data_IF_757938874731
#
_entry.id   IF_757938874731
#
_cell.length_a   1.000
_cell.length_b   1.000
_cell.length_c   1.000
_cell.angle_alpha   90.00
_cell.angle_beta   90.00
_cell.angle_gamma   90.00
#
_symmetry.space_group_name_H-M   'P 1'
#
loop_
_entity.id
_entity.type
_entity.pdbx_description
1 polymer ?
#
# COMPACT_ATOMS: atom_id res chain seq x y z
N UNK A 1 24.91 35.74 0.12
CA UNK A 1 24.09 34.92 0.39
C UNK A 1 23.84 34.51 -1.32
N UNK A 2 24.01 33.46 -1.96
CA UNK A 2 23.59 33.08 -3.48
C UNK A 2 21.69 34.05 -3.83
N UNK A 3 21.35 34.64 -3.79
CA UNK A 3 19.93 34.89 -4.30
C UNK A 3 19.30 34.01 -4.84
N UNK A 4 18.82 33.07 -4.55
CA UNK A 4 17.78 31.99 -4.90
C UNK A 4 16.67 32.74 -6.33
N UNK A 5 17.14 32.31 -7.46
CA UNK A 5 16.32 33.13 -8.47
C UNK A 5 15.84 32.14 -9.38
N UNK A 6 14.54 31.81 -10.01
CA UNK A 6 14.06 31.09 -10.94
C UNK A 6 14.38 30.46 -11.54
N UNK A 7 15.49 30.29 -12.47
CA UNK A 7 16.36 30.03 -13.24
C UNK A 7 17.11 29.02 -12.36
N UNK A 8 17.00 28.81 -10.90
CA UNK A 8 17.97 28.11 -10.33
C UNK A 8 17.10 26.49 -10.59
N UNK A 9 18.15 25.65 -10.53
CA UNK A 9 17.85 24.01 -10.23
C UNK A 9 17.49 24.00 -8.92
N UNK A 10 16.61 23.84 -8.23
CA UNK A 10 16.21 23.43 -6.61
C UNK A 10 16.51 22.00 -6.32
N UNK A 11 16.49 21.27 -7.13
CA UNK A 11 17.02 19.79 -7.04
C UNK A 11 18.54 19.86 -6.35
N UNK A 12 19.14 20.78 -7.60
CA UNK A 12 20.98 20.33 -7.02
C UNK A 12 21.32 21.55 -6.11
N UNK A 13 20.36 22.45 -6.18
CA UNK A 13 20.90 23.61 -5.09
C UNK A 13 20.43 23.54 -3.44
N UNK A 14 19.47 22.12 -3.18
CA UNK A 14 19.41 21.40 -2.25
C UNK A 14 19.90 20.19 -1.99
N UNK A 15 20.87 19.78 -3.23
CA UNK A 15 21.60 18.52 -3.20
C UNK A 15 20.34 17.29 -2.95
N UNK A 16 19.51 17.66 -3.65
CA UNK A 16 18.04 16.51 -3.48
C UNK A 16 18.57 15.42 -4.96
N UNK A 17 19.32 15.52 -5.75
CA UNK A 17 19.65 14.98 -6.86
C UNK A 17 19.35 12.97 -6.68
N UNK A 18 20.06 13.01 -5.86
CA UNK A 18 19.87 11.43 -5.17
C UNK A 18 18.69 11.03 -4.74
N UNK A 19 17.74 11.71 -4.42
CA UNK A 19 16.47 11.66 -3.91
C UNK A 19 15.49 11.45 -5.18
N UNK A 20 15.95 12.42 -5.79
CA UNK A 20 14.32 12.48 -7.13
C UNK A 20 14.86 11.55 -7.85
N UNK A 21 16.26 11.13 -8.43
CA UNK A 21 16.76 9.72 -9.05
C UNK A 21 16.20 8.62 -8.62
N UNK A 22 16.34 8.73 -7.24
CA UNK A 22 15.69 7.24 -6.03
C UNK A 22 13.94 6.94 -6.66
N UNK A 23 13.33 8.57 -6.45
CA UNK A 23 11.97 7.96 -6.39
C UNK A 23 11.01 8.83 -7.05
N UNK A 24 11.78 9.74 -8.19
CA UNK A 24 11.34 9.89 -9.59
C UNK A 24 10.99 9.65 -10.33
N UNK A 25 12.65 8.79 -10.66
CA UNK A 25 12.86 8.40 -11.77
C UNK A 25 12.27 7.32 -12.52
N UNK A 26 11.75 6.64 -11.56
CA UNK A 26 10.99 5.07 -11.92
C UNK A 26 9.37 6.01 -11.62
N UNK A 27 8.29 4.90 -12.33
CA UNK A 27 6.88 5.21 -11.67
C UNK A 27 7.25 3.71 -10.75
N UNK A 28 7.27 4.08 -9.06
CA UNK A 28 6.39 3.52 -8.08
C UNK A 28 5.12 2.70 -8.47
N UNK A 29 5.14 1.48 -8.83
CA UNK A 29 4.07 0.75 -8.40
C UNK A 29 3.99 0.01 -6.97
N UNK A 30 4.73 -0.02 -6.12
CA UNK A 30 5.17 -0.62 -5.01
C UNK A 30 3.51 -0.49 -4.15
N UNK A 31 3.11 -1.60 -3.57
CA UNK A 31 2.18 -1.29 -2.96
C UNK A 31 2.28 -1.63 -1.37
N UNK A 32 1.65 -1.24 -0.68
CA UNK A 32 1.47 -1.28 1.23
C UNK A 32 2.40 -2.65 1.64
N UNK A 33 1.85 -4.06 1.17
CA UNK A 33 1.86 -4.76 1.02
C UNK A 33 3.50 -5.30 0.61
N UNK A 34 4.17 -4.60 -0.35
CA UNK A 34 6.08 -4.98 -0.27
C UNK A 34 6.56 -4.02 1.07
N UNK A 35 6.18 -3.74 1.53
CA UNK A 35 6.59 -3.05 2.82
C UNK A 35 6.45 -3.38 4.34
N UNK A 36 5.40 -4.08 4.20
CA UNK A 36 4.71 -4.81 5.49
C UNK A 36 4.30 -6.00 4.83
N UNK A 37 5.26 -7.03 4.64
CA UNK A 37 5.33 -8.45 4.46
C UNK A 37 4.70 -9.50 5.30
N UNK A 38 5.03 -8.85 6.49
CA UNK A 38 4.41 -10.12 7.81
C UNK A 38 3.32 -9.63 8.73
N UNK A 39 2.89 -8.50 7.66
CA UNK A 39 1.29 -7.84 8.39
C UNK A 39 0.11 -9.04 8.26
N UNK A 40 -0.59 -9.31 8.74
CA UNK A 40 -1.36 -10.15 8.40
C UNK A 40 -2.82 -9.19 7.45
N UNK A 41 -4.01 -9.84 6.58
CA UNK A 41 -4.97 -8.39 5.87
C UNK A 41 -5.12 -8.00 4.93
N UNK A 42 -5.78 -7.08 4.52
CA UNK A 42 -5.79 -6.44 3.40
C UNK A 42 -5.58 -5.32 3.13
N UNK A 43 -3.91 -5.17 3.70
CA UNK A 43 -3.73 -3.94 3.85
C UNK A 43 -3.34 -2.67 2.62
N UNK A 44 -3.81 -3.21 1.61
CA UNK A 44 -3.53 -2.43 0.42
C UNK A 44 -5.22 -1.94 -0.18
N UNK A 45 -5.74 -2.35 0.73
CA UNK A 45 -7.25 -1.72 0.51
C UNK A 45 -7.57 -0.18 0.58
N UNK A 46 -7.83 1.02 0.33
CA UNK A 46 -8.05 2.25 0.39
C UNK A 46 -8.91 2.07 1.98
N UNK A 47 -8.20 2.81 3.01
CA UNK A 47 -8.87 3.33 3.62
C UNK A 47 -10.15 3.89 4.15
N UNK A 48 -10.79 3.95 2.84
CA UNK A 48 -12.38 4.88 2.72
C UNK A 48 -13.48 3.66 2.43
N UNK A 49 -12.62 2.85 2.16
CA UNK A 49 -13.89 1.46 2.21
C UNK A 49 -14.24 0.51 3.55
N UNK A 50 -12.99 0.79 4.09
CA UNK A 50 -13.57 0.44 5.76
C UNK A 50 -13.67 1.61 6.95
N UNK A 51 -13.55 2.80 6.78
CA UNK A 51 -13.32 3.97 7.30
C UNK A 51 -12.05 3.87 8.34
N UNK A 52 -11.23 3.20 7.91
CA UNK A 52 -9.26 2.84 9.06
C UNK A 52 -8.83 4.31 8.58
N UNK A 53 -9.01 5.11 7.40
CA UNK A 53 -8.67 6.17 6.75
C UNK A 53 -7.99 7.10 8.15
N UNK A 54 -6.56 7.64 8.33
CA UNK A 54 -6.50 8.25 9.07
C UNK A 54 -6.79 9.95 8.79
N UNK A 55 -7.04 10.14 7.60
CA UNK A 55 -7.73 11.49 7.30
C UNK A 55 -9.05 11.71 8.26
N UNK A 56 -9.82 10.37 8.56
CA UNK A 56 -11.19 11.12 9.17
C UNK A 56 -10.67 11.54 10.60
N UNK A 57 -9.35 10.95 11.28
CA UNK A 57 -9.32 11.50 12.57
C UNK A 57 -8.58 12.70 12.45
N UNK A 58 -8.39 13.12 11.22
CA UNK A 58 -7.83 14.81 11.41
C UNK A 58 -8.49 15.37 11.11
N UNK A 59 -9.24 15.43 10.08
CA UNK A 59 -10.87 16.29 10.02
C UNK A 59 -11.92 16.59 10.63
N UNK A 60 -11.85 14.93 11.92
CA UNK A 60 -13.09 14.77 13.08
C UNK A 60 -12.36 14.45 13.76
N UNK A 61 -10.89 15.79 14.72
CA UNK A 61 -10.44 15.75 15.99
C UNK A 61 -11.15 15.30 16.90
N UNK A 62 -11.12 13.48 16.97
CA UNK A 62 -11.19 13.47 18.42
C UNK A 62 -11.33 14.37 19.60
N UNK A 63 -12.37 14.55 20.54
CA UNK A 63 -12.57 15.65 21.13
C UNK A 63 -11.36 15.15 22.24
N UNK A 64 -10.24 15.48 22.39
CA UNK A 64 -9.26 14.96 23.60
C UNK A 64 -9.53 15.76 24.75
N UNK A 65 -10.38 15.58 25.04
CA UNK A 65 -10.60 15.49 26.62
C UNK A 65 -10.99 14.94 27.49
N UNK A 66 -9.85 14.68 28.44
CA UNK A 66 -9.80 13.82 29.64
C UNK A 66 -9.27 12.31 29.02
N UNK A 67 -8.46 11.75 29.81
CA UNK A 67 -7.94 10.56 30.53
C UNK A 67 -8.66 9.14 29.38
N UNK A 68 -7.99 8.59 29.01
CA UNK A 68 -8.52 6.62 28.64
C UNK A 68 -9.03 6.30 29.97
N UNK A 69 -10.57 6.31 29.86
CA UNK A 69 -11.07 5.58 31.04
C UNK A 69 -11.28 3.82 30.79
N UNK A 70 -10.72 3.31 31.24
CA UNK A 70 -10.87 2.01 31.75
C UNK A 70 -12.56 1.68 31.29
N UNK A 71 -12.50 0.18 30.51
CA UNK A 71 -13.59 -0.16 29.98
C UNK A 71 -14.62 -0.63 30.81
N UNK A 72 -16.01 -0.21 31.78
CA UNK A 72 -16.72 -0.91 32.34
C UNK A 72 -16.89 -1.80 32.02
N UNK A 73 -17.21 -2.82 33.41
CA UNK A 73 -17.62 -4.34 32.89
C UNK A 73 -18.92 -4.61 32.21
N UNK A 74 -20.24 -3.27 31.77
CA UNK A 74 -20.86 -3.69 30.92
C UNK A 74 -20.82 -3.42 29.47
N UNK A 75 -19.59 -2.25 29.00
CA UNK A 75 -18.94 -2.03 27.64
C UNK A 75 -18.30 -3.67 27.32
N UNK A 76 -17.30 -3.86 28.65
CA UNK A 76 -16.79 -5.61 28.33
C UNK A 76 -18.16 -6.50 27.85
N UNK A 77 -18.89 -6.60 27.71
CA UNK A 77 -20.14 -7.17 27.18
C UNK A 77 -20.20 -7.33 26.12
N UNK A 78 -19.90 -6.33 25.17
CA UNK A 78 -19.81 -6.19 23.60
C UNK A 78 -18.67 -7.25 23.47
N UNK A 79 -17.50 -7.54 23.91
CA UNK A 79 -16.44 -8.40 23.45
C UNK A 79 -16.04 -9.57 23.55
N UNK A 80 -17.71 -9.95 24.55
CA UNK A 80 -18.00 -11.52 24.59
C UNK A 80 -18.08 -12.09 23.16
N UNK A 81 -17.22 -13.45 23.23
CA UNK A 81 -17.25 -14.15 22.16
C UNK A 81 -18.47 -15.19 21.85
N UNK A 82 -19.06 -14.62 20.91
CA UNK A 82 -20.16 -16.19 20.86
C UNK A 82 -19.38 -17.77 20.38
N UNK A 83 -19.72 -18.52 21.13
CA UNK A 83 -19.17 -20.10 20.63
C UNK A 83 -20.13 -20.44 19.40
N UNK A 84 -19.55 -21.08 18.71
CA UNK A 84 -19.65 -21.40 17.17
C UNK A 84 -18.85 -21.37 15.95
N UNK A 85 -19.08 -21.21 14.88
CA UNK A 85 -18.28 -20.83 13.76
C UNK A 85 -18.40 -19.46 13.60
N UNK A 86 -17.37 -18.52 12.74
CA UNK A 86 -17.38 -17.62 12.97
C UNK A 86 -18.53 -17.10 11.14
N UNK A 87 -19.38 -16.35 11.56
CA UNK A 87 -20.21 -15.82 10.09
C UNK A 87 -19.75 -16.19 8.99
N UNK A 88 -20.48 -16.33 7.89
CA UNK A 88 -19.53 -16.38 6.82
C UNK A 88 -19.30 -15.79 6.13
N UNK A 89 -19.63 -14.02 6.33
CA UNK A 89 -19.50 -12.65 5.73
C UNK A 89 -17.89 -12.52 6.76
N UNK A 90 -17.59 -12.93 7.61
CA UNK A 90 -16.07 -12.76 8.64
C UNK A 90 -15.21 -13.93 8.10
N UNK A 91 -15.43 -14.90 7.49
CA UNK A 91 -14.58 -15.69 6.90
C UNK A 91 -13.37 -15.50 6.64
N UNK A 92 -13.68 -14.14 5.43
CA UNK A 92 -12.73 -14.27 4.53
C UNK A 92 -11.58 -12.87 4.83
N UNK A 93 -12.25 -12.15 6.14
CA UNK A 93 -11.38 -10.63 6.51
C UNK A 93 -9.91 -10.83 6.68
N UNK A 94 -9.23 -12.31 7.09
CA UNK A 94 -7.66 -12.67 7.67
C UNK A 94 -7.53 -13.24 6.44
N UNK A 95 -8.03 -13.05 5.42
CA UNK A 95 -7.37 -13.93 4.15
C UNK A 95 -6.84 -12.86 3.34
N UNK A 96 -5.44 -13.03 2.73
CA UNK A 96 -5.01 -11.86 1.92
C UNK A 96 -5.62 -12.85 0.47
N UNK A 97 -5.71 -11.86 -0.05
CA UNK A 97 -6.25 -12.58 -1.71
C UNK A 97 -4.49 -13.48 -2.38
N UNK A 98 -4.42 -14.52 -2.75
CA UNK A 98 -2.99 -15.52 -2.66
C UNK A 98 -2.00 -14.75 -3.98
N UNK A 99 -1.07 -14.14 -3.75
CA UNK A 99 -0.29 -12.98 -5.04
C UNK A 99 -0.59 -14.59 -6.36
N UNK A 100 -1.23 -13.93 -7.23
CA UNK A 100 -1.13 -14.60 -8.13
C UNK A 100 0.45 -14.38 -9.07
N UNK A 101 1.07 -15.76 -8.51
CA UNK A 101 1.79 -15.76 -9.57
C UNK A 101 2.34 -15.45 -10.72
N UNK A 102 2.33 -14.13 -11.10
CA UNK A 102 2.47 -14.29 -13.04
C UNK A 102 3.44 -15.65 -13.50
N UNK A 103 2.72 -16.45 -13.94
CA UNK A 103 3.51 -17.54 -14.52
C UNK A 103 4.12 -16.69 -16.42
N UNK A 104 5.24 -16.02 -15.84
CA UNK A 104 6.30 -16.19 -17.13
C UNK A 104 5.72 -16.73 -18.52
N UNK A 105 4.65 -16.88 -19.27
CA UNK A 105 4.88 -17.58 -20.49
C UNK A 105 5.96 -17.18 -21.12
N UNK A 106 6.80 -18.00 -21.49
CA UNK A 106 8.36 -17.94 -21.97
C UNK A 106 7.19 -18.08 -23.47
N UNK A 107 7.34 -17.40 -24.36
CA UNK A 107 6.39 -17.17 -25.87
C UNK A 107 7.64 -17.25 -26.55
N UNK A 108 8.66 -18.41 -26.88
CA UNK A 108 9.56 -18.95 -27.79
C UNK A 108 8.78 -18.39 -28.92
N UNK A 109 9.05 -17.07 -29.55
CA UNK A 109 9.55 -16.99 -31.07
C UNK A 109 10.50 -17.09 -31.57
N UNK A 110 10.55 -18.42 -32.39
CA UNK A 110 11.60 -18.81 -33.20
C UNK A 110 11.74 -17.77 -33.84
N UNK A 111 12.67 -17.16 -34.36
CA UNK A 111 12.74 -16.06 -35.58
C UNK A 111 13.12 -17.42 -36.81
N UNK A 112 12.17 -17.27 -37.48
CA UNK A 112 12.35 -18.03 -38.62
C UNK A 112 13.69 -17.55 -39.48
N UNK A 113 15.01 -17.36 -39.74
CA UNK A 113 16.08 -17.67 -40.74
C UNK A 113 15.51 -17.23 -42.29
N UNK A 114 16.10 -16.09 -42.91
CA UNK A 114 15.70 -15.68 -44.33
C UNK A 114 16.00 -16.79 -45.19
N UNK A 115 15.15 -17.30 -46.33
CA UNK A 115 15.65 -18.21 -47.18
C UNK A 115 16.81 -17.87 -48.74
N UNK A 116 17.92 -18.54 -48.54
CA UNK A 116 19.07 -17.52 -49.42
C UNK A 116 18.42 -17.74 -51.31
N UNK A 117 18.67 -16.87 -52.04
CA UNK A 117 18.00 -16.65 -53.05
C UNK A 117 19.09 -17.78 -54.22
N UNK A 118 18.36 -18.61 -54.51
CA UNK A 118 18.65 -20.13 -55.67
C UNK A 118 19.30 -18.98 -57.20
N UNK A 119 20.38 -19.77 -57.33
CA UNK A 119 20.96 -19.34 -58.73
C UNK A 119 20.13 -19.00 -59.85
#
# INVERSE_FOLDING_TARGET
GTDLTGSTNLITHYNLEHAYNKFCGKKVKDKLSNFLPDLPGMIDMPGSQDNSSLRSLIDKQPICGNSFNLLTGTLLTGFRLHTGPLPEQYRLMHIQPPKKKSKHKHKHSRTQDPVPPGR
#
